data_IF_093345504289
#
_entry.id   IF_093345504289
#
_cell.length_a   1.000
_cell.length_b   1.000
_cell.length_c   1.000
_cell.angle_alpha   90.00
_cell.angle_beta   90.00
_cell.angle_gamma   90.00
#
_symmetry.space_group_name_H-M   'P 1'
#
loop_
_entity.id
_entity.type
_entity.pdbx_description
1 polymer ?
#
# COMPACT_ATOMS: atom_id res chain seq x y z
N UNK A 1 -22.13 22.09 -0.45
CA UNK A 1 -21.66 22.93 -0.51
C UNK A 1 -21.03 23.81 -1.68
N UNK A 2 -21.15 25.09 -2.13
CA UNK A 2 -20.82 25.43 -3.25
C UNK A 2 -19.44 25.60 -3.31
N UNK A 3 -18.66 25.41 -4.60
CA UNK A 3 -17.59 25.03 -5.28
C UNK A 3 -17.16 26.64 -4.86
N UNK A 4 -17.82 27.88 -4.67
CA UNK A 4 -17.18 29.29 -4.90
C UNK A 4 -16.76 29.40 -2.78
N UNK A 5 -17.65 28.84 -2.55
CA UNK A 5 -17.48 29.02 -0.95
C UNK A 5 -16.05 28.08 -0.40
N UNK A 6 -15.94 27.40 -0.73
CA UNK A 6 -14.99 26.47 -0.60
C UNK A 6 -13.62 27.52 -0.84
N UNK A 7 -13.63 27.82 -2.26
CA UNK A 7 -12.26 27.94 -2.98
C UNK A 7 -12.02 29.73 -2.14
N UNK A 8 -13.13 30.34 -1.78
CA UNK A 8 -13.32 31.24 -0.53
C UNK A 8 -13.00 31.20 0.59
N UNK A 9 -12.88 29.97 1.02
CA UNK A 9 -12.16 29.69 2.51
C UNK A 9 -10.91 29.22 2.20
N UNK A 10 -10.99 28.33 1.36
CA UNK A 10 -8.96 28.61 0.75
C UNK A 10 -8.33 29.55 0.59
N UNK A 11 -8.80 30.68 0.27
CA UNK A 11 -8.27 32.06 -0.16
C UNK A 11 -7.75 32.92 1.09
N UNK A 12 -8.83 32.16 2.21
CA UNK A 12 -8.64 33.45 3.10
C UNK A 12 -7.77 32.43 4.26
N UNK A 13 -7.11 31.36 4.29
CA UNK A 13 -6.09 30.60 4.99
C UNK A 13 -4.75 31.89 4.92
N UNK A 14 -4.14 32.39 5.75
CA UNK A 14 -3.00 33.09 5.54
C UNK A 14 -1.92 32.38 6.08
N UNK A 15 -1.34 32.16 4.50
CA UNK A 15 0.31 31.26 4.98
C UNK A 15 1.12 31.81 5.25
N UNK A 16 1.97 32.14 6.03
CA UNK A 16 2.89 32.86 6.83
C UNK A 16 3.57 33.34 5.54
N UNK A 17 4.01 34.88 5.57
CA UNK A 17 4.84 35.25 4.56
C UNK A 17 6.20 34.39 3.89
N UNK A 18 6.55 33.73 5.21
CA UNK A 18 7.67 33.24 5.71
C UNK A 18 8.19 31.36 4.74
N UNK A 19 6.02 31.18 4.60
CA UNK A 19 6.14 29.57 4.40
C UNK A 19 6.37 29.37 3.20
N UNK A 20 6.76 30.11 1.71
CA UNK A 20 7.11 29.57 0.47
C UNK A 20 8.87 29.89 0.78
N UNK A 21 9.46 30.69 1.26
CA UNK A 21 10.70 30.94 1.31
C UNK A 21 11.44 29.97 2.19
N UNK A 22 10.67 29.41 3.13
CA UNK A 22 11.25 28.36 4.37
C UNK A 22 11.26 26.87 3.45
N UNK A 23 9.72 26.86 2.74
CA UNK A 23 9.47 25.39 1.66
C UNK A 23 11.00 25.70 0.75
N UNK A 24 11.38 26.33 -0.22
CA UNK A 24 11.87 26.27 -0.92
C UNK A 24 13.32 26.59 -1.04
N UNK A 25 13.83 26.91 0.71
CA UNK A 25 15.01 26.54 0.80
C UNK A 25 15.54 25.68 1.47
N UNK A 26 14.25 24.56 2.03
CA UNK A 26 14.45 22.64 2.61
C UNK A 26 14.08 22.13 1.41
N UNK A 27 13.70 22.63 0.37
CA UNK A 27 14.09 21.95 -1.24
C UNK A 27 14.94 21.47 -1.93
N UNK A 28 15.49 23.31 -1.69
CA UNK A 28 17.36 23.80 -2.28
C UNK A 28 18.06 22.83 -0.99
N UNK A 29 17.94 23.20 0.16
CA UNK A 29 18.67 22.35 1.11
C UNK A 29 18.94 20.57 0.61
N UNK A 30 18.04 19.93 0.57
CA UNK A 30 17.92 18.76 0.29
C UNK A 30 18.43 18.27 -1.00
N UNK A 31 18.44 19.31 -2.24
CA UNK A 31 18.69 18.70 -3.37
C UNK A 31 20.22 19.14 -3.35
N UNK A 32 20.99 20.28 -2.52
CA UNK A 32 22.51 20.33 -2.31
C UNK A 32 22.99 19.02 -1.23
N UNK A 33 22.07 18.14 -0.68
CA UNK A 33 22.34 17.16 0.11
C UNK A 33 22.62 16.36 -1.01
N UNK A 34 21.75 15.90 -1.41
CA UNK A 34 21.43 14.89 -2.98
C UNK A 34 22.55 14.80 -3.82
N UNK A 35 22.90 16.75 -4.08
CA UNK A 35 24.01 15.97 -5.28
C UNK A 35 25.62 15.75 -4.53
N UNK A 36 25.82 16.27 -3.63
CA UNK A 36 26.65 15.97 -2.44
C UNK A 36 27.00 14.22 -2.28
N UNK A 37 26.11 13.42 -2.02
CA UNK A 37 26.04 12.11 -1.97
C UNK A 37 26.41 11.49 -3.47
N UNK A 38 25.90 11.87 -4.44
CA UNK A 38 26.20 11.20 -6.08
C UNK A 38 27.74 11.97 -5.78
N UNK A 39 28.17 12.34 -5.71
CA UNK A 39 29.59 12.71 -5.96
C UNK A 39 31.18 11.71 -5.52
N UNK A 40 29.91 10.36 -4.31
CA UNK A 40 30.87 10.23 -3.75
C UNK A 40 31.35 8.42 -4.42
N UNK A 41 30.28 8.25 -5.28
CA UNK A 41 30.05 6.94 -6.26
C UNK A 41 30.89 6.49 -7.14
N UNK A 42 31.64 5.68 -7.93
CA UNK A 42 31.85 5.23 -8.90
C UNK A 42 31.27 5.39 -10.37
N UNK A 43 31.57 5.83 -11.31
CA UNK A 43 31.10 5.91 -12.77
C UNK A 43 31.02 4.72 -13.17
N UNK A 44 29.87 4.00 -13.61
CA UNK A 44 29.23 2.76 -14.65
C UNK A 44 27.70 2.09 -14.61
N UNK A 45 27.60 3.00 -15.32
CA UNK A 45 26.18 2.38 -16.11
C UNK A 45 24.78 2.21 -15.37
N UNK A 46 24.77 3.32 -14.82
CA UNK A 46 23.41 3.37 -13.46
C UNK A 46 22.32 5.25 -14.59
N UNK A 47 23.35 5.64 -15.19
CA UNK A 47 22.35 6.62 -15.70
C UNK A 47 21.00 6.52 -16.43
N UNK A 48 20.59 5.36 -17.06
CA UNK A 48 19.39 5.59 -17.58
C UNK A 48 18.19 5.47 -16.02
N UNK A 49 18.45 5.12 -15.31
CA UNK A 49 18.07 4.23 -13.33
C UNK A 49 17.85 5.95 -13.26
N UNK A 50 18.79 6.32 -13.26
CA UNK A 50 18.57 7.94 -12.38
C UNK A 50 17.72 8.70 -13.14
N UNK A 51 17.56 8.93 -14.42
CA UNK A 51 16.57 9.39 -15.48
C UNK A 51 15.08 9.12 -15.10
N UNK A 52 14.93 7.71 -15.38
CA UNK A 52 13.20 7.41 -14.81
C UNK A 52 13.03 8.12 -13.49
N UNK A 53 13.83 8.12 -12.37
CA UNK A 53 13.47 8.30 -10.86
C UNK A 53 12.94 9.88 -11.06
N UNK A 54 14.32 10.42 -11.53
CA UNK A 54 13.87 12.09 -11.70
C UNK A 54 12.62 12.45 -12.74
N UNK A 55 11.99 11.61 -13.33
CA UNK A 55 11.04 11.61 -14.32
C UNK A 55 10.46 11.76 -13.13
N UNK A 56 10.02 10.54 -12.67
CA UNK A 56 9.04 10.17 -11.56
C UNK A 56 8.71 11.14 -10.83
N UNK A 57 10.15 11.44 -9.72
CA UNK A 57 9.41 12.96 -9.54
C UNK A 57 9.18 14.28 -10.08
N UNK A 58 9.21 14.47 -11.19
CA UNK A 58 9.16 15.92 -11.78
C UNK A 58 7.49 15.49 -12.60
N UNK A 59 7.15 14.32 -12.77
CA UNK A 59 6.03 14.45 -12.81
C UNK A 59 5.09 14.18 -11.23
N UNK A 60 5.37 14.24 -9.96
CA UNK A 60 4.69 14.54 -9.07
C UNK A 60 4.94 15.86 -8.49
N UNK A 61 6.15 17.09 -9.31
CA UNK A 61 5.87 18.31 -8.98
C UNK A 61 4.67 19.13 -9.77
N UNK A 62 4.14 18.60 -10.60
CA UNK A 62 2.92 19.21 -11.49
C UNK A 62 1.88 19.08 -11.16
N UNK A 63 1.43 18.45 -10.06
CA UNK A 63 -0.43 18.36 -9.61
C UNK A 63 -0.01 19.40 -8.41
N UNK A 64 -0.34 20.75 -8.28
CA UNK A 64 -0.26 21.35 -7.93
C UNK A 64 -1.74 21.02 -6.28
N UNK A 65 -1.15 20.16 -5.19
CA UNK A 65 -2.18 20.51 -4.22
C UNK A 65 -3.02 21.31 -3.90
N UNK A 66 -4.11 20.49 -3.80
CA UNK A 66 -5.08 20.22 -2.39
C UNK A 66 -3.94 20.04 -1.76
N UNK A 67 -3.48 19.84 -0.60
CA UNK A 67 -3.12 19.22 0.91
C UNK A 67 -4.44 18.22 1.12
N UNK A 68 -4.80 17.12 0.51
CA UNK A 68 -5.64 16.46 0.84
C UNK A 68 -5.14 15.76 2.34
N UNK A 69 -6.00 16.03 3.17
CA UNK A 69 -6.24 15.26 4.63
C UNK A 69 -6.75 14.06 4.19
N UNK A 70 -5.11 13.60 4.11
CA UNK A 70 -6.14 11.33 4.27
C UNK A 70 -5.98 11.39 5.72
N UNK A 71 -6.91 10.32 5.74
CA UNK A 71 -7.12 9.64 7.39
C UNK A 71 -5.92 8.74 7.19
N UNK A 72 -5.51 8.98 8.88
CA UNK A 72 -4.53 8.14 8.75
C UNK A 72 -5.03 6.61 9.06
N UNK A 73 -4.09 5.41 9.21
CA UNK A 73 -4.52 4.15 9.31
C UNK A 73 -5.91 3.77 10.60
N UNK A 74 -5.08 4.92 11.42
CA UNK A 74 -6.66 4.49 13.23
C UNK A 74 -7.29 5.61 12.75
N UNK A 75 -7.65 6.49 11.86
CA UNK A 75 -8.80 6.82 11.50
C UNK A 75 -9.41 6.04 10.89
N UNK A 76 -9.34 5.91 9.62
CA UNK A 76 -9.99 4.52 8.94
C UNK A 76 -10.47 3.96 9.52
N UNK A 77 -9.97 3.04 10.60
CA UNK A 77 -10.15 1.89 11.62
C UNK A 77 -11.45 2.57 12.55
N UNK A 78 -11.42 3.60 12.95
CA UNK A 78 -12.47 4.64 13.78
C UNK A 78 -13.36 4.78 13.05
N UNK A 79 -13.29 5.28 11.94
CA UNK A 79 -14.69 5.33 10.91
C UNK A 79 -15.42 3.85 10.51
N UNK A 80 -14.46 2.92 10.51
CA UNK A 80 -15.01 1.88 10.16
C UNK A 80 -16.12 1.17 11.93
N UNK A 81 -15.68 1.90 13.08
CA UNK A 81 -16.59 1.37 14.33
C UNK A 81 -15.59 0.89 14.97
N UNK A 82 -13.72 0.57 14.57
CA UNK A 82 -13.27 -0.24 15.31
C UNK A 82 -12.11 0.34 16.03
N UNK A 83 -12.11 0.71 17.33
CA UNK A 83 -11.59 1.63 17.99
C UNK A 83 -10.12 0.62 18.45
N UNK A 84 -10.16 -0.91 18.89
CA UNK A 84 -9.31 -1.39 19.11
C UNK A 84 -8.57 -1.60 18.11
N UNK A 85 -8.15 -1.66 16.69
CA UNK A 85 -8.06 -1.47 15.43
C UNK A 85 -7.32 -0.35 15.58
N UNK A 86 -7.69 0.62 15.57
CA UNK A 86 -7.63 2.00 15.76
C UNK A 86 -6.18 2.11 16.89
N UNK A 87 -6.45 1.81 17.83
CA UNK A 87 -5.55 1.61 18.88
C UNK A 87 -4.18 1.20 18.47
N UNK A 88 -4.75 -0.07 17.52
CA UNK A 88 -3.06 -0.65 17.34
C UNK A 88 -2.14 -0.19 16.48
N UNK A 89 -3.40 0.42 15.33
CA UNK A 89 -2.59 1.15 13.91
C UNK A 89 -1.72 3.34 14.96
N UNK A 90 -2.17 2.66 16.33
CA UNK A 90 -1.92 4.19 16.93
C UNK A 90 0.09 3.61 17.49
N UNK A 91 -0.54 1.99 17.76
CA UNK A 91 1.07 1.90 18.54
C UNK A 91 2.39 1.83 17.82
N UNK A 92 3.57 1.27 18.70
CA UNK A 92 5.06 1.02 18.27
C UNK A 92 5.14 0.02 16.97
N UNK A 93 3.83 -1.16 17.07
CA UNK A 93 4.37 -2.15 16.31
C UNK A 93 3.21 -1.72 15.05
N UNK A 94 2.69 -0.46 15.01
CA UNK A 94 2.56 -0.63 13.54
C UNK A 94 3.02 0.11 12.65
N UNK A 95 3.22 -0.19 11.76
CA UNK A 95 4.29 -0.14 10.25
C UNK A 95 3.57 1.47 9.57
N UNK A 96 4.37 2.57 9.82
CA UNK A 96 3.39 3.34 8.71
C UNK A 96 4.41 3.36 7.45
N UNK A 97 3.30 3.56 6.24
CA UNK A 97 4.09 3.53 4.60
C UNK A 97 3.54 4.66 4.24
N UNK A 98 3.92 5.25 3.10
CA UNK A 98 3.38 6.43 2.36
C UNK A 98 4.03 5.66 1.35
N UNK A 99 3.92 4.65 0.51
CA UNK A 99 4.25 4.27 -0.59
C UNK A 99 2.96 4.39 -1.41
N UNK A 100 3.40 5.38 -2.46
CA UNK A 100 1.92 5.50 -3.99
C UNK A 100 2.40 4.81 -5.15
N UNK A 101 1.58 4.12 -6.15
CA UNK A 101 1.89 3.73 -7.41
C UNK A 101 0.30 4.08 -8.49
N UNK A 102 0.45 4.10 -9.15
CA UNK A 102 -0.56 4.25 -10.47
C UNK A 102 -1.00 2.89 -10.58
N UNK A 103 -2.07 3.22 -10.68
CA UNK A 103 -3.34 1.62 -11.36
C UNK A 103 -4.12 2.40 -11.75
N UNK A 104 -4.06 1.96 -13.27
CA UNK A 104 -5.04 2.86 -14.19
C UNK A 104 -4.94 4.28 -13.82
N UNK A 105 -6.48 4.75 -14.35
CA UNK A 105 -6.45 5.98 -13.65
C UNK A 105 -6.54 6.77 -12.11
N UNK A 106 -6.46 5.67 -11.25
CA UNK A 106 -6.36 6.06 -9.65
C UNK A 106 -4.85 5.70 -9.28
N UNK A 107 -4.49 6.25 -8.59
CA UNK A 107 -3.28 6.79 -7.80
C UNK A 107 -3.65 6.05 -6.42
N UNK A 108 -3.26 5.08 -6.53
CA UNK A 108 -2.75 4.36 -4.69
C UNK A 108 -2.00 4.44 -3.86
N UNK A 109 -2.24 4.60 -2.36
CA UNK A 109 -1.27 5.13 -1.62
C UNK A 109 -1.68 3.89 -0.36
N UNK A 110 -0.33 2.93 -0.31
CA UNK A 110 -0.40 2.27 0.86
C UNK A 110 -0.03 2.80 1.95
N UNK A 111 -0.82 3.54 3.20
CA UNK A 111 -0.75 3.79 4.09
C UNK A 111 -0.65 3.32 5.70
N UNK A 112 -0.39 2.10 5.54
CA UNK A 112 0.27 1.63 6.75
C UNK A 112 0.00 0.02 6.84
N UNK A 113 0.35 -0.59 7.80
CA UNK A 113 -0.31 -2.01 8.21
C UNK A 113 0.70 -2.09 9.50
N UNK A 114 -0.52 -3.27 10.00
CA UNK A 114 0.36 -4.22 11.59
C UNK A 114 -0.34 -5.36 11.72
N UNK A 115 0.46 -5.93 12.15
CA UNK A 115 -0.05 -7.62 12.42
C UNK A 115 0.10 -8.09 14.08
N UNK A 116 -0.93 -9.11 14.19
CA UNK A 116 -0.88 -9.43 15.54
C UNK A 116 -2.42 -9.74 16.00
N UNK A 117 -2.20 -10.64 17.15
CA UNK A 117 -3.70 -11.32 17.80
C UNK A 117 -4.66 -10.15 18.62
N UNK A 118 -6.03 -10.50 17.96
CA UNK A 118 -6.92 -10.00 18.53
C UNK A 118 -6.97 -8.19 18.42
N UNK A 119 -6.53 -7.89 17.86
CA UNK A 119 -5.99 -6.51 17.28
C UNK A 119 -7.41 -5.83 16.75
N UNK A 120 -8.73 -6.40 16.25
CA UNK A 120 -9.82 -6.28 16.03
C UNK A 120 -11.01 -6.43 16.69
N UNK A 121 -12.07 -5.86 17.02
CA UNK A 121 -13.37 -6.08 17.49
C UNK A 121 -14.37 -7.27 16.79
N UNK A 122 -13.94 -7.18 15.51
CA UNK A 122 -14.53 -7.92 14.56
C UNK A 122 -13.72 -9.12 14.06
N UNK A 123 -13.82 -10.08 15.13
CA UNK A 123 -12.88 -11.13 15.02
C UNK A 123 -13.38 -12.24 13.22
N UNK A 124 -12.29 -12.49 12.37
CA UNK A 124 -12.24 -13.25 11.41
C UNK A 124 -13.02 -14.63 11.28
N UNK A 125 -13.93 -14.79 10.62
CA UNK A 125 -14.01 -16.72 10.38
C UNK A 125 -13.65 -17.03 8.89
N UNK A 126 -12.64 -18.23 9.55
CA UNK A 126 -12.13 -18.92 7.95
C UNK A 126 -12.35 -20.39 8.39
N UNK A 127 -13.06 -20.74 7.66
CA UNK A 127 -13.18 -22.55 7.12
C UNK A 127 -14.35 -23.10 8.53
N UNK A 128 -15.11 -22.16 9.23
CA UNK A 128 -15.68 -21.91 10.68
C UNK A 128 -14.83 -22.00 11.67
N UNK A 129 -13.59 -21.85 11.85
CA UNK A 129 -12.37 -21.27 12.70
C UNK A 129 -12.16 -19.52 12.66
N UNK A 130 -12.40 -19.38 14.00
CA UNK A 130 -12.28 -17.53 14.18
C UNK A 130 -10.58 -17.65 14.57
N UNK A 131 -10.34 -16.81 13.60
CA UNK A 131 -8.53 -16.11 13.35
C UNK A 131 -8.63 -14.59 14.23
N UNK A 132 -7.31 -14.63 14.84
CA UNK A 132 -7.72 -13.67 16.02
C UNK A 132 -6.01 -12.73 15.51
N UNK A 133 -4.98 -14.06 15.25
CA UNK A 133 -3.84 -13.62 14.64
C UNK A 133 -3.76 -13.18 13.36
N UNK A 134 -4.09 -11.85 12.49
CA UNK A 134 -4.16 -11.14 11.45
C UNK A 134 -3.26 -9.96 11.40
N UNK A 135 -3.03 -10.07 9.91
CA UNK A 135 -2.35 -8.54 9.02
C UNK A 135 -3.37 -7.83 8.83
N UNK A 136 -3.54 -6.31 9.15
CA UNK A 136 -4.13 -5.17 8.56
C UNK A 136 -3.75 -4.33 7.35
N UNK A 137 -3.66 -4.23 6.72
CA UNK A 137 -3.31 -3.10 6.07
C UNK A 137 -4.45 -1.77 5.49
N UNK A 138 -4.29 -0.59 5.52
CA UNK A 138 -4.95 0.28 5.01
C UNK A 138 -3.88 0.89 3.82
N UNK A 139 -4.93 1.31 2.38
CA UNK A 139 -4.76 1.86 1.75
C UNK A 139 -5.83 3.18 0.99
N UNK A 140 -5.24 4.07 0.62
CA UNK A 140 -6.63 5.04 -0.40
C UNK A 140 -5.96 5.19 -1.71
N UNK A 141 -7.50 5.35 -2.51
CA UNK A 141 -7.62 5.71 -3.64
C UNK A 141 -7.85 7.42 -3.89
N UNK A 142 -7.07 7.92 -4.79
CA UNK A 142 -7.61 8.91 -5.79
C UNK A 142 -7.59 8.73 -7.22
N UNK A 143 -8.34 9.74 -7.85
CA UNK A 143 -8.01 9.56 -9.19
C UNK A 143 -7.26 10.75 -9.62
N UNK A 144 -6.43 10.13 -10.52
CA UNK A 144 -4.83 10.84 -11.15
C UNK A 144 -5.36 12.09 -12.20
N UNK A 145 -7.05 12.09 -12.38
CA UNK A 145 -7.29 13.63 -12.89
C UNK A 145 -7.24 14.72 -11.73
N UNK A 146 -7.20 13.91 -10.54
CA UNK A 146 -7.38 15.09 -9.15
C UNK A 146 -9.03 15.53 -8.67
N UNK A 147 -9.90 14.60 -10.09
CA UNK A 147 -10.80 14.97 -9.47
C UNK A 147 -11.73 14.03 -8.34
N UNK A 148 -12.80 14.24 -7.78
CA UNK A 148 -12.94 13.33 -6.43
C UNK A 148 -14.16 12.24 -6.51
N UNK A 149 -13.39 11.21 -6.02
CA UNK A 149 -14.02 9.78 -6.24
C UNK A 149 -15.62 10.18 -5.82
N UNK A 150 -16.97 9.80 -5.89
CA UNK A 150 -17.86 9.78 -5.57
C UNK A 150 -18.69 8.32 -5.00
N UNK A 151 -18.04 7.43 -5.53
CA UNK A 151 -18.04 5.96 -5.28
C UNK A 151 -16.75 5.19 -5.26
N UNK A 152 -16.96 3.84 -5.00
CA UNK A 152 -15.83 2.92 -4.81
C UNK A 152 -15.33 2.24 -6.51
N UNK A 153 -14.11 2.79 -6.66
CA UNK A 153 -13.78 2.25 -7.64
C UNK A 153 -14.23 0.69 -8.04
N UNK A 154 -14.92 0.22 -9.33
CA UNK A 154 -15.36 -1.40 -9.70
C UNK A 154 -13.94 -1.86 -10.48
N UNK A 155 -13.93 -3.39 -10.26
CA UNK A 155 -12.75 -3.88 -11.17
C UNK A 155 -11.33 -3.72 -10.10
N UNK A 156 -11.22 -3.49 -9.34
CA UNK A 156 -10.00 -3.48 -8.75
C UNK A 156 -9.92 -4.83 -7.67
N UNK A 157 -8.76 -5.56 -7.55
CA UNK A 157 -8.46 -6.87 -7.16
C UNK A 157 -7.23 -6.22 -5.66
N UNK A 158 -7.24 -7.04 -4.46
CA UNK A 158 -6.23 -6.66 -3.66
C UNK A 158 -5.59 -8.15 -3.46
N UNK A 159 -4.65 -8.25 -3.24
CA UNK A 159 -3.59 -9.79 -2.84
C UNK A 159 -2.28 -9.51 -2.26
N UNK A 160 -2.51 -10.21 -1.03
CA UNK A 160 -1.12 -10.34 -0.56
C UNK A 160 -0.33 -11.51 -1.61
N UNK A 161 1.11 -11.61 -1.86
CA UNK A 161 1.51 -12.67 -2.76
C UNK A 161 3.56 -12.80 -2.19
N UNK A 162 3.53 -13.91 -2.17
CA UNK A 162 5.07 -14.44 -1.56
C UNK A 162 6.20 -14.52 -2.09
N UNK A 163 6.88 -14.01 -2.61
CA UNK A 163 8.32 -14.71 -3.24
C UNK A 163 8.14 -16.25 -2.53
N UNK A 164 8.59 -17.01 -3.97
CA UNK A 164 9.45 -18.39 -3.96
C UNK A 164 7.73 -19.27 -3.44
N UNK A 165 6.63 -19.05 -3.53
CA UNK A 165 5.19 -19.50 -3.48
C UNK A 165 4.76 -19.05 -4.56
N UNK A 166 3.42 -20.45 -5.18
CA UNK A 166 3.26 -20.10 -6.18
C UNK A 166 1.99 -19.52 -5.60
N UNK A 167 1.56 -18.49 -6.74
CA UNK A 167 0.73 -17.28 -6.49
C UNK A 167 -1.09 -17.73 -5.94
N UNK A 168 -1.02 -18.84 -6.72
CA UNK A 168 -2.53 -19.84 -6.26
C UNK A 168 -2.18 -20.04 -4.81
N UNK A 169 -0.94 -20.88 -4.38
CA UNK A 169 -1.16 -20.72 -2.70
C UNK A 169 -1.31 -19.68 -1.66
N UNK A 170 -0.54 -19.06 -1.80
CA UNK A 170 -0.67 -17.85 -0.92
C UNK A 170 -1.37 -15.94 -1.73
N UNK A 171 -2.39 -16.28 -1.38
CA UNK A 171 -2.80 -15.07 -1.86
C UNK A 171 -4.33 -14.67 -1.24
N UNK A 172 -4.95 -13.73 -1.76
CA UNK A 172 -6.52 -12.81 -0.36
C UNK A 172 -7.15 -13.94 0.04
N UNK A 173 -7.71 -15.35 -1.50
CA UNK A 173 -8.78 -16.10 -1.03
C UNK A 173 -8.05 -17.20 -0.11
N UNK A 174 -6.66 -17.85 -0.41
CA UNK A 174 -6.34 -19.01 0.78
C UNK A 174 -6.21 -18.60 2.44
N UNK A 175 -5.91 -16.63 2.32
CA UNK A 175 -5.55 -16.32 2.93
C UNK A 175 -6.56 -15.74 3.79
N UNK A 176 -7.98 -16.52 3.52
CA UNK A 176 -8.93 -15.66 4.25
C UNK A 176 -9.28 -14.15 4.33
N UNK A 177 -9.24 -13.46 3.20
CA UNK A 177 -8.78 -12.05 3.03
C UNK A 177 -10.41 -11.62 3.26
N UNK A 178 -10.55 -10.31 4.32
CA UNK A 178 -11.50 -9.53 4.05
C UNK A 178 -11.38 -7.70 3.40
N UNK A 179 -12.12 -7.09 3.10
CA UNK A 179 -12.07 -5.76 2.74
C UNK A 179 -13.39 -4.97 3.20
N UNK A 180 -13.33 -3.72 4.09
CA UNK A 180 -13.84 -2.95 3.94
C UNK A 180 -13.63 -1.75 3.54
N UNK A 181 -14.70 -1.11 3.05
CA UNK A 181 -14.15 0.50 2.35
C UNK A 181 -15.44 1.24 2.29
N UNK A 182 -15.30 2.55 1.96
CA UNK A 182 -16.05 3.87 2.31
C UNK A 182 -15.15 5.14 1.50
N UNK A 183 -16.00 6.08 0.78
CA UNK A 183 -15.44 6.89 0.19
C UNK A 183 -16.16 8.09 1.10
N UNK A 184 -14.71 9.15 1.18
CA UNK A 184 -14.83 10.57 2.44
C UNK A 184 -14.07 11.59 1.65
N UNK A 185 -14.79 12.61 1.33
CA UNK A 185 -14.04 13.43 0.84
C UNK A 185 -13.14 13.65 -0.28
N UNK A 186 -13.89 12.99 -1.25
CA UNK A 186 -13.24 12.51 -2.24
C UNK A 186 -12.64 10.67 -3.00
N UNK A 187 -12.32 10.55 -1.38
CA UNK A 187 -11.10 9.95 -1.56
C UNK A 187 -11.87 8.13 -1.38
N UNK A 188 -11.46 7.19 -1.82
CA UNK A 188 -11.74 6.11 -1.38
C UNK A 188 -10.94 4.94 -0.50
N UNK A 189 -11.05 4.98 0.51
CA UNK A 189 -10.58 4.10 2.05
C UNK A 189 -10.47 3.11 1.88
N UNK A 190 -9.71 1.91 2.04
CA UNK A 190 -9.76 0.40 2.45
C UNK A 190 -8.65 -0.06 3.58
N UNK A 191 -9.69 -0.88 4.29
CA UNK A 191 -9.28 -1.57 5.24
C UNK A 191 -9.24 -3.06 5.44
N UNK A 192 -7.88 -3.75 4.51
CA UNK A 192 -8.05 -4.89 4.18
C UNK A 192 -7.25 -5.80 5.39
N UNK A 193 -7.87 -6.68 5.79
CA UNK A 193 -7.29 -8.24 6.38
C UNK A 193 -6.91 -9.28 5.53
N UNK A 194 -5.78 -10.07 6.57
CA UNK A 194 -5.45 -11.60 6.05
C UNK A 194 -5.50 -11.61 7.52
N UNK A 195 -4.95 -13.10 7.06
CA UNK A 195 -4.21 -14.53 7.95
C UNK A 195 -2.99 -13.60 8.68
N UNK A 196 -1.97 -13.76 9.15
CA UNK A 196 -0.92 -12.85 9.53
C UNK A 196 0.06 -13.51 8.64
N UNK A 197 0.66 -12.10 8.03
CA UNK A 197 1.44 -12.65 6.83
C UNK A 197 3.23 -12.45 7.45
N UNK A 198 3.40 -11.95 8.87
CA UNK A 198 4.63 -12.26 9.32
C UNK A 198 4.99 -13.67 9.47
N UNK A 199 4.67 -14.82 9.45
CA UNK A 199 4.85 -16.09 9.19
C UNK A 199 5.79 -16.21 8.01
N UNK A 200 5.41 -15.53 6.85
CA UNK A 200 6.11 -15.15 5.45
C UNK A 200 7.39 -14.25 5.72
N UNK A 201 8.05 -13.82 6.45
CA UNK A 201 8.94 -12.43 6.55
C UNK A 201 10.06 -12.68 6.77
N UNK A 202 10.76 -13.87 6.14
CA UNK A 202 11.86 -14.47 5.82
C UNK A 202 11.81 -14.61 4.20
N UNK A 203 10.94 -14.35 3.44
CA UNK A 203 10.16 -13.96 2.00
C UNK A 203 10.05 -12.72 1.82
N UNK A 204 10.35 -12.09 0.17
CA UNK A 204 9.48 -11.12 -0.16
C UNK A 204 8.31 -10.93 -0.18
N UNK A 205 7.76 -10.35 0.78
CA UNK A 205 5.98 -10.54 0.93
C UNK A 205 5.42 -9.05 -0.10
N UNK A 206 4.51 -9.15 -0.80
CA UNK A 206 4.03 -8.08 -1.49
C UNK A 206 2.62 -8.31 -1.57
N UNK A 207 1.99 -6.67 -1.83
CA UNK A 207 0.61 -6.28 -1.71
C UNK A 207 0.17 -6.10 -2.78
N UNK A 208 -0.25 -6.82 -3.85
CA UNK A 208 -0.68 -6.99 -4.93
C UNK A 208 -1.89 -5.36 -5.08
N UNK A 209 -2.24 -4.14 -6.01
CA UNK A 209 -3.40 -3.83 -6.58
C UNK A 209 -3.99 -3.61 -7.76
N UNK A 210 -4.14 -4.71 -8.50
CA UNK A 210 -4.22 -4.95 -9.57
C UNK A 210 -5.87 -4.56 -10.29
N UNK A 211 -6.12 -4.73 -11.45
CA UNK A 211 -7.18 -4.88 -12.74
C UNK A 211 -7.37 -6.08 -12.77
N UNK A 212 -7.87 -6.94 -12.28
CA UNK A 212 -8.56 -8.35 -12.74
C UNK A 212 -9.15 -9.04 -11.67
N UNK A 213 -9.31 -10.54 -11.79
CA UNK A 213 -9.38 -11.10 -10.64
C UNK A 213 -8.70 -12.11 -9.98
N UNK A 214 -9.51 -13.51 -9.17
CA UNK A 214 -8.02 -14.20 -8.64
C UNK A 214 -6.85 -14.34 -9.00
N UNK A 215 -5.45 -14.10 -8.24
CA UNK A 215 -4.32 -14.26 -8.73
C UNK A 215 -4.07 -15.39 -9.58
N UNK A 216 -3.24 -15.37 -10.77
CA UNK A 216 -3.10 -16.21 -10.90
C UNK A 216 -1.62 -16.16 -11.98
N UNK A 217 -0.78 -16.96 -12.65
CA UNK A 217 0.49 -17.07 -13.06
C UNK A 217 0.90 -16.41 -14.40
N UNK A 218 -0.29 -15.95 -15.13
CA UNK A 218 -0.81 -15.53 -16.25
C UNK A 218 -0.71 -13.75 -16.09
N UNK A 219 -1.13 -13.29 -15.12
CA UNK A 219 -1.66 -12.42 -14.15
C UNK A 219 0.20 -11.60 -13.45
N UNK A 220 0.58 -12.78 -12.82
CA UNK A 220 1.58 -12.58 -11.86
C UNK A 220 2.69 -13.67 -12.25
N UNK A 221 3.47 -13.58 -13.41
CA UNK A 221 4.66 -14.35 -13.50
C UNK A 221 5.64 -14.29 -12.18
N UNK A 222 6.54 -15.37 -12.56
CA UNK A 222 7.43 -15.64 -11.00
C UNK A 222 8.65 -16.15 -12.18
N UNK A 223 9.68 -15.34 -11.77
CA UNK A 223 11.11 -15.49 -12.05
C UNK A 223 11.90 -16.79 -11.19
N UNK A 224 12.84 -17.24 -11.98
CA UNK A 224 13.69 -18.59 -11.55
C UNK A 224 14.14 -18.58 -10.18
N UNK A 225 14.13 -17.19 -9.30
CA UNK A 225 14.97 -16.78 -8.09
C UNK A 225 13.55 -16.66 -7.17
N UNK A 226 12.38 -16.95 -7.79
CA UNK A 226 10.86 -16.50 -6.66
C UNK A 226 10.48 -15.33 -6.95
N UNK A 227 10.83 -14.38 -7.35
CA UNK A 227 10.69 -13.34 -7.50
C UNK A 227 9.39 -12.80 -8.16
N UNK A 228 8.01 -12.39 -7.83
CA UNK A 228 7.31 -12.15 -8.56
C UNK A 228 7.10 -10.61 -9.61
N UNK A 229 6.61 -10.39 -10.52
CA UNK A 229 6.47 -9.34 -11.12
C UNK A 229 4.38 -9.24 -11.61
N UNK A 230 3.86 -7.89 -12.35
CA UNK A 230 3.03 -8.32 -12.68
C UNK A 230 3.27 -8.45 -14.82
N UNK A 231 2.25 -8.94 -15.13
CA UNK A 231 2.82 -9.25 -16.52
C UNK A 231 2.62 -8.01 -17.29
N UNK A 232 3.60 -8.18 -18.85
CA UNK A 232 2.88 -6.77 -19.45
C UNK A 232 1.70 -6.60 -19.82
N UNK A 233 0.83 -5.17 -19.66
CA UNK A 233 -0.38 -5.03 -19.97
C UNK A 233 -0.90 -5.01 -19.18
N UNK A 234 -0.79 -5.69 -17.46
CA UNK A 234 -1.77 -5.42 -16.30
C UNK A 234 -1.73 -3.91 -16.28
N UNK A 235 -2.90 -3.59 -15.55
CA UNK A 235 -2.71 -2.12 -14.91
C UNK A 235 -2.76 -2.83 -13.31
N UNK A 236 -1.83 -2.42 -12.54
CA UNK A 236 -1.37 -2.74 -11.40
C UNK A 236 -0.26 -2.12 -10.53
N UNK A 237 -0.09 -2.52 -9.08
CA UNK A 237 1.10 -2.18 -8.45
C UNK A 237 1.39 -3.04 -7.55
N UNK A 238 2.77 -3.30 -6.92
CA UNK A 238 2.81 -4.39 -6.03
C UNK A 238 3.85 -3.39 -5.02
N UNK A 239 3.54 -3.50 -4.07
CA UNK A 239 4.06 -3.11 -3.13
C UNK A 239 4.69 -3.79 -2.26
N UNK A 240 6.27 -3.57 -1.53
CA UNK A 240 6.77 -4.72 -0.83
C UNK A 240 6.29 -4.15 0.87
N UNK A 241 6.23 -5.31 1.06
CA UNK A 241 5.45 -5.24 2.91
C UNK A 241 6.76 -5.59 3.64
N UNK A 242 7.10 -4.12 4.40
CA UNK A 242 8.50 -4.15 5.42
C UNK A 242 8.49 -5.19 6.74
N UNK A 243 7.78 -6.34 6.47
CA UNK A 243 7.72 -6.76 7.78
C UNK A 243 8.82 -7.64 8.64
N UNK A 244 9.48 -7.60 9.81
CA UNK A 244 10.24 -8.28 10.09
C UNK A 244 10.59 -9.49 10.19
N UNK A 245 11.97 -9.98 9.55
CA UNK A 245 12.26 -11.39 9.67
C UNK A 245 12.65 -12.09 11.04
N UNK A 246 12.68 -11.35 11.68
CA UNK A 246 12.71 -12.19 12.97
C UNK A 246 11.48 -12.79 13.47
N UNK A 247 10.50 -12.39 12.83
CA UNK A 247 8.40 -12.89 13.19
C UNK A 247 8.40 -13.79 11.97
N UNK A 248 9.50 -14.35 11.29
CA UNK A 248 9.25 -15.44 9.82
C UNK A 248 8.73 -16.73 10.92
N UNK A 249 7.96 -17.59 10.64
CA UNK A 249 7.69 -18.87 11.29
C UNK A 249 7.38 -19.71 9.85
N UNK A 250 8.77 -20.21 9.53
CA UNK A 250 8.39 -21.31 8.06
C UNK A 250 8.09 -22.75 8.39
N UNK A 251 7.90 -23.13 9.43
CA UNK A 251 6.93 -24.52 9.61
C UNK A 251 5.34 -23.92 9.26
N UNK A 252 4.86 -22.90 9.96
CA UNK A 252 3.55 -22.32 10.12
C UNK A 252 3.60 -22.29 8.03
N UNK A 253 4.16 -21.41 7.73
CA UNK A 253 4.30 -20.93 6.21
C UNK A 253 3.94 -22.45 5.45
N UNK A 254 5.21 -22.88 5.21
CA UNK A 254 4.47 -24.68 4.88
C UNK A 254 3.45 -25.28 5.36
N UNK A 255 2.70 -25.58 6.62
CA UNK A 255 1.92 -25.89 7.19
C UNK A 255 0.41 -25.06 6.42
N UNK A 256 0.78 -23.68 6.56
CA UNK A 256 -0.45 -23.40 5.47
C UNK A 256 -0.43 -23.13 4.59
N UNK A 257 0.50 -23.69 3.56
CA UNK A 257 0.33 -23.97 2.15
C UNK A 257 0.54 -25.29 1.88
N UNK A 258 0.59 -26.38 2.83
CA UNK A 258 0.00 -27.79 2.70
C UNK A 258 -1.25 -27.78 2.75
N UNK A 259 -1.75 -27.08 3.92
CA UNK A 259 -3.34 -26.96 3.74
C UNK A 259 -3.98 -26.39 3.03
N UNK A 260 -3.71 -25.48 2.17
CA UNK A 260 -4.73 -25.02 1.00
C UNK A 260 -4.80 -26.31 0.04
N UNK A 261 -4.24 -27.59 0.39
CA UNK A 261 -4.94 -29.03 -0.36
C UNK A 261 -4.68 -28.73 -1.99
N UNK A 262 -3.68 -27.99 -2.78
CA UNK A 262 -3.21 -27.32 -3.43
C UNK A 262 -2.65 -27.92 -4.16
N UNK A 263 -2.10 -28.63 -5.24
CA UNK A 263 -1.14 -29.85 -5.73
C UNK A 263 -0.76 -28.59 -6.91
N UNK A 264 0.51 -27.75 -6.65
CA UNK A 264 0.53 -27.47 -7.78
C UNK A 264 2.18 -28.33 -8.90
N UNK A 265 1.58 -28.50 -9.90
CA UNK A 265 2.05 -29.28 -11.12
C UNK A 265 3.61 -27.99 -11.51
N UNK A 266 4.81 -27.94 -10.95
CA UNK A 266 5.61 -26.89 -11.60
C UNK A 266 5.72 -27.38 -12.97
#
# INVERSE_FOLDING_TARGET
MNREAYRKAFDAIPFSPDFQDRTTELLRDRLREQEKEEHSMYVGKTKKLAVLIAAAIALLAVSVSAVMLWLSPAQVAERLEDPVLAAAFGSEDAIPLEETAQVGDYTVTLAGLVSGQDLSQAPAEYNGQLISDRTYAVFALTRTDGEPLEELPDGLSYSPLVSGYHVSAVNSWTLGAACQSFVQDGVAYYLFDTQNLEIFADHTVYFAIYEGGVPNPATFPTAEDGSISLAEGVQGALFTLPLDPTQADPAAAEAFVEGTGLEFIG
#
